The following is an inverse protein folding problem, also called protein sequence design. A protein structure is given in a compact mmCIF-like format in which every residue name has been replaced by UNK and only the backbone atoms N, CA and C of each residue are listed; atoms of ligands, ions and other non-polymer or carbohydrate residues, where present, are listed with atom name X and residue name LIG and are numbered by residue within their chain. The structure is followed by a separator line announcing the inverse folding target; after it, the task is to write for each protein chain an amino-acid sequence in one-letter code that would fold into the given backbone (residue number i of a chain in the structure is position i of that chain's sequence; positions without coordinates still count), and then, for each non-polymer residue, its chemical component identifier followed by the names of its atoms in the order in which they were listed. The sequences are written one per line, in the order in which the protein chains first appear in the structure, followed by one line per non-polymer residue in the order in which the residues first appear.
data_IF_953942632011
#
_entry.id   IF_953942632011
#
_cell.length_a   1.000
_cell.length_b   1.000
_cell.length_c   1.000
_cell.angle_alpha   90.00
_cell.angle_beta   90.00
_cell.angle_gamma   90.00
#
_symmetry.space_group_name_H-M   'P 1'
#
loop_
_entity.id
_entity.type
_entity.pdbx_description
1 polymer ?
#
# COMPACT_ATOMS: atom_id res chain seq x y z
N UNK A 1 -25.25 6.84 -8.66
CA UNK A 1 -26.06 5.92 -7.61
C UNK A 1 -25.48 6.33 -6.37
N UNK A 2 -26.10 6.29 -5.40
CA UNK A 2 -25.99 7.22 -3.85
C UNK A 2 -25.88 5.68 -3.32
N UNK A 3 -25.07 4.98 -3.01
CA UNK A 3 -24.44 3.71 -1.97
C UNK A 3 -24.44 4.40 -0.91
N UNK A 4 -25.10 4.92 -0.06
CA UNK A 4 -25.12 5.05 1.11
C UNK A 4 -24.92 3.71 2.01
N UNK A 5 -23.67 2.73 1.88
CA UNK A 5 -23.48 2.42 2.65
C UNK A 5 -23.97 2.30 4.53
N UNK A 6 -24.43 1.51 4.78
CA UNK A 6 -25.23 1.58 6.36
C UNK A 6 -23.67 0.94 6.93
N UNK A 7 -23.59 1.75 7.67
CA UNK A 7 -22.47 1.74 8.39
C UNK A 7 -22.58 0.85 9.32
N UNK A 8 -21.05 -0.17 9.94
CA UNK A 8 -20.73 -0.67 11.15
C UNK A 8 -21.71 -1.05 12.41
N UNK A 9 -21.97 0.60 12.64
CA UNK A 9 -22.48 1.18 13.48
C UNK A 9 -23.57 1.28 13.24
N UNK A 10 -24.52 1.52 12.09
CA UNK A 10 -26.08 1.71 11.78
C UNK A 10 -26.39 0.35 12.17
N UNK A 11 -26.22 -0.99 11.32
CA UNK A 11 -26.34 -2.17 11.58
C UNK A 11 -26.58 -2.67 13.09
N UNK A 12 -24.97 -2.33 14.02
CA UNK A 12 -24.89 -2.74 15.62
C UNK A 12 -26.54 -1.70 15.89
N UNK A 13 -26.45 -0.65 15.90
CA UNK A 13 -27.44 0.05 16.76
C UNK A 13 -28.88 -0.84 15.68
N UNK A 14 -29.22 -1.12 14.76
CA UNK A 14 -30.56 -1.77 14.50
C UNK A 14 -30.53 -3.41 14.95
N UNK A 15 -29.46 -3.66 15.48
CA UNK A 15 -29.80 -5.16 16.45
C UNK A 15 -29.94 -4.81 17.80
N UNK A 16 -29.48 -3.99 18.15
CA UNK A 16 -29.64 -3.15 19.85
C UNK A 16 -31.18 -2.78 19.60
N UNK A 17 -31.90 -2.16 18.89
CA UNK A 17 -33.20 -1.92 18.78
C UNK A 17 -34.23 -3.25 18.26
N UNK A 18 -33.67 -4.08 17.99
CA UNK A 18 -34.94 -4.95 17.26
C UNK A 18 -34.53 -6.10 18.50
N UNK A 19 -33.59 -6.34 19.63
CA UNK A 19 -33.50 -6.80 20.58
C UNK A 19 -33.59 -6.49 21.59
N UNK A 20 -34.25 -5.51 21.94
CA UNK A 20 -34.59 -4.21 23.15
C UNK A 20 -35.92 -5.18 23.41
N UNK A 21 -35.82 -5.10 25.74
CA UNK A 21 -34.22 -4.40 25.89
C UNK A 21 -33.37 -4.93 26.15
N UNK A 22 -32.34 -4.25 25.23
CA UNK A 22 -30.67 -5.07 25.56
C UNK A 22 -29.63 -4.23 25.64
N UNK A 23 -28.59 -5.08 25.89
CA UNK A 23 -27.28 -4.05 25.69
C UNK A 23 -26.02 -4.32 25.06
N UNK A 24 -25.14 -4.26 24.20
CA UNK A 24 -23.70 -4.74 23.62
C UNK A 24 -22.89 -3.98 23.97
N UNK A 25 -21.63 -4.34 23.34
CA UNK A 25 -20.03 -4.21 23.45
C UNK A 25 -19.86 -3.40 21.66
N UNK A 26 -19.27 -2.41 21.41
CA UNK A 26 -18.56 -2.27 20.37
C UNK A 26 -17.60 -1.17 20.56
N UNK A 27 -16.22 -1.59 20.07
CA UNK A 27 -14.70 -0.84 20.24
C UNK A 27 -14.54 -0.52 21.91
N UNK A 28 -14.97 -1.51 22.60
CA UNK A 28 -15.16 -1.09 24.34
C UNK A 28 -15.96 -0.41 25.01
N UNK A 29 -16.96 0.15 24.47
CA UNK A 29 -18.11 1.17 24.59
C UNK A 29 -19.21 0.14 24.70
N UNK A 30 -19.76 0.48 25.74
CA UNK A 30 -21.50 -0.17 25.71
C UNK A 30 -22.21 0.31 25.70
N UNK A 31 -23.43 -0.14 24.97
CA UNK A 31 -24.26 0.66 24.37
C UNK A 31 -25.21 -0.14 24.70
N UNK A 32 -26.27 1.08 24.80
CA UNK A 32 -27.70 0.03 24.90
C UNK A 32 -28.57 0.64 24.56
N UNK A 33 -29.95 -0.28 23.81
CA UNK A 33 -31.05 0.20 23.22
C UNK A 33 -31.89 0.67 23.37
N UNK A 34 -31.92 1.66 24.29
CA UNK A 34 -32.45 3.26 24.95
C UNK A 34 -31.53 4.08 24.37
N UNK A 35 -30.54 4.33 23.85
CA UNK A 35 -29.63 4.83 23.70
C UNK A 35 -30.22 5.44 21.83
N UNK A 36 -29.88 6.64 21.46
CA UNK A 36 -30.31 7.17 20.31
C UNK A 36 -29.27 6.68 19.61
N UNK A 37 -29.40 6.70 18.02
CA UNK A 37 -28.58 6.85 17.03
C UNK A 37 -27.53 8.12 17.01
N UNK A 38 -27.77 9.06 17.72
CA UNK A 38 -26.53 10.09 18.02
C UNK A 38 -25.99 10.06 18.83
N UNK A 39 -26.30 9.53 20.22
CA UNK A 39 -25.66 8.98 21.18
C UNK A 39 -24.49 7.75 21.44
N UNK A 40 -25.04 6.62 20.08
CA UNK A 40 -24.47 5.34 19.64
C UNK A 40 -23.08 6.05 19.31
N UNK A 41 -23.26 7.00 18.45
CA UNK A 41 -22.32 7.97 17.34
C UNK A 41 -21.03 8.13 18.47
N UNK A 42 -21.88 9.10 18.81
CA UNK A 42 -20.68 10.13 20.24
C UNK A 42 -20.27 8.96 21.04
N UNK A 43 -20.92 8.03 21.32
CA UNK A 43 -20.09 6.74 22.51
C UNK A 43 -19.02 6.25 21.61
N UNK A 44 -18.86 6.43 20.43
CA UNK A 44 -17.85 5.31 19.68
C UNK A 44 -16.79 6.49 19.05
N UNK A 45 -17.53 7.50 18.64
CA UNK A 45 -16.66 8.25 17.29
C UNK A 45 -16.20 9.21 18.10
N UNK A 46 -16.89 9.84 19.09
CA UNK A 46 -16.58 11.54 19.62
C UNK A 46 -17.59 12.49 18.67
N UNK A 47 -18.28 11.82 17.65
CA UNK A 47 -19.05 12.98 17.15
C UNK A 47 -20.35 12.87 16.93
N UNK A 48 -21.30 13.59 16.38
CA UNK A 48 -23.02 13.01 15.95
C UNK A 48 -22.66 12.19 14.73
N UNK A 49 -23.73 11.28 14.70
CA UNK A 49 -23.91 10.85 13.12
C UNK A 49 -23.58 11.82 11.69
N UNK A 50 -24.29 12.54 11.97
CA UNK A 50 -24.34 13.57 10.68
C UNK A 50 -22.65 14.28 10.90
N UNK A 51 -21.86 14.76 11.70
CA UNK A 51 -20.57 14.83 12.04
C UNK A 51 -20.33 14.06 11.31
N UNK A 52 -20.13 12.76 11.73
CA UNK A 52 -19.45 11.83 11.20
C UNK A 52 -19.56 11.48 9.65
N UNK A 53 -20.68 11.20 9.26
CA UNK A 53 -21.00 10.96 7.87
C UNK A 53 -20.42 12.23 6.77
N UNK A 54 -20.15 13.81 7.40
CA UNK A 54 -19.54 14.84 7.04
C UNK A 54 -18.49 14.61 6.82
N UNK A 55 -17.50 14.18 7.90
CA UNK A 55 -16.13 13.82 7.98
C UNK A 55 -15.51 12.48 6.82
N UNK A 56 -16.40 11.42 7.09
CA UNK A 56 -16.82 10.65 6.02
C UNK A 56 -16.52 11.11 4.49
N UNK A 57 -17.55 11.83 4.23
CA UNK A 57 -17.74 12.36 3.03
C UNK A 57 -16.51 12.64 2.63
N UNK A 58 -15.82 14.02 3.13
CA UNK A 58 -14.58 14.62 2.86
C UNK A 58 -13.39 14.18 2.92
N UNK A 59 -13.66 12.70 3.63
CA UNK A 59 -12.30 12.03 3.45
C UNK A 59 -12.46 11.43 2.12
N UNK A 60 -13.52 10.79 1.68
CA UNK A 60 -13.58 10.09 0.29
C UNK A 60 -13.43 11.32 -0.64
N UNK A 61 -14.02 12.76 -0.46
CA UNK A 61 -13.67 13.24 -1.68
C UNK A 61 -12.13 13.99 -1.71
N UNK A 62 -11.69 13.88 -0.39
CA UNK A 62 -10.07 13.98 -0.85
C UNK A 62 -9.16 12.86 -1.30
N UNK A 63 -9.90 12.04 -0.80
CA UNK A 63 -9.43 10.58 -1.51
C UNK A 63 -9.44 10.55 -3.23
N UNK A 64 -10.74 10.68 -3.18
CA UNK A 64 -11.01 10.71 -5.25
C UNK A 64 -10.32 11.65 -5.55
N UNK A 65 -10.18 13.08 -5.23
CA UNK A 65 -9.38 14.07 -5.60
C UNK A 65 -8.20 13.75 -6.11
N UNK A 66 -7.18 13.20 -4.88
CA UNK A 66 -5.51 12.81 -4.68
C UNK A 66 -5.41 11.55 -5.68
N UNK A 67 -6.50 10.56 -5.68
CA UNK A 67 -6.21 9.74 -7.09
C UNK A 67 -6.02 9.88 -8.30
N UNK A 68 -7.60 11.24 -8.57
CA UNK A 68 -7.57 11.43 -9.58
C UNK A 68 -6.20 12.59 -10.32
N UNK A 69 -5.29 13.35 -9.72
CA UNK A 69 -4.33 13.83 -9.44
C UNK A 69 -3.43 13.14 -10.02
N UNK A 70 -3.14 12.10 -9.40
CA UNK A 70 -2.45 11.00 -9.29
C UNK A 70 -2.57 10.26 -10.52
N UNK A 71 -3.59 9.76 -10.85
CA UNK A 71 -4.08 9.00 -12.23
C UNK A 71 -3.56 9.99 -13.95
N UNK A 72 -3.51 11.38 -13.25
CA UNK A 72 -3.59 12.47 -14.43
C UNK A 72 -2.15 12.72 -14.80
N UNK A 73 -1.22 12.18 -13.60
CA UNK A 73 0.17 12.89 -13.96
C UNK A 73 0.81 10.98 -14.22
N UNK A 74 0.17 9.81 -14.27
CA UNK A 74 0.97 8.69 -14.56
C UNK A 74 1.53 8.64 -16.29
N UNK A 75 0.79 9.53 -17.11
CA UNK A 75 1.52 9.44 -18.32
C UNK A 75 3.24 9.83 -18.37
N UNK A 76 3.07 10.95 -17.78
CA UNK A 76 4.43 11.76 -17.61
C UNK A 76 5.48 11.07 -16.86
N UNK A 77 5.15 10.12 -15.67
CA UNK A 77 5.81 9.81 -14.98
C UNK A 77 6.41 8.29 -15.61
N UNK A 78 5.23 8.10 -16.43
CA UNK A 78 5.88 6.90 -17.10
C UNK A 78 6.80 6.91 -18.32
N UNK A 79 6.71 8.28 -18.80
CA UNK A 79 7.64 8.65 -20.26
C UNK A 79 9.33 9.23 -18.89
N UNK A 80 9.10 9.85 -17.90
CA UNK A 80 10.15 9.75 -16.95
C UNK A 80 10.67 8.54 -16.59
N UNK A 81 10.27 7.72 -16.14
CA UNK A 81 10.72 6.40 -15.55
C UNK A 81 11.41 6.09 -16.32
N UNK A 82 10.65 5.64 -17.77
CA UNK A 82 11.18 5.20 -18.91
C UNK A 82 12.39 5.48 -19.48
N UNK A 83 12.73 6.72 -19.55
CA UNK A 83 13.97 7.57 -19.96
C UNK A 83 15.20 6.88 -18.87
N UNK A 84 14.79 7.06 -17.90
CA UNK A 84 15.96 6.74 -16.36
C UNK A 84 16.32 5.27 -16.52
N UNK A 85 15.32 4.96 -16.80
CA UNK A 85 15.50 2.99 -16.77
C UNK A 85 16.29 2.74 -18.16
N UNK A 86 16.49 3.36 -19.13
CA UNK A 86 17.40 2.64 -20.62
C UNK A 86 18.65 3.04 -20.24
N UNK A 87 19.14 1.66 -20.42
CA UNK A 87 20.48 1.29 -20.32
C UNK A 87 20.98 0.56 -19.25
N UNK A 88 19.92 1.02 -17.90
CA UNK A 88 19.78 0.05 -16.89
C UNK A 88 19.04 -0.93 -16.78
N UNK A 89 17.71 -1.26 -17.22
CA UNK A 89 16.69 -2.23 -17.63
C UNK A 89 16.84 -3.04 -18.84
N UNK A 90 17.17 -4.27 -19.22
CA UNK A 90 16.62 -4.92 -20.63
C UNK A 90 15.70 -3.98 -21.49
N UNK A 91 15.83 -4.08 -22.45
CA UNK A 91 15.14 -3.26 -23.40
C UNK A 91 13.35 -4.32 -23.68
N UNK A 92 13.51 -5.48 -23.53
CA UNK A 92 12.58 -6.17 -23.59
C UNK A 92 11.65 -6.02 -22.49
N UNK A 93 12.00 -5.87 -21.25
CA UNK A 93 11.25 -5.44 -19.84
C UNK A 93 10.91 -4.28 -19.70
N UNK A 94 11.27 -2.92 -20.75
CA UNK A 94 10.87 -1.69 -20.51
C UNK A 94 9.22 -1.30 -20.39
N UNK A 95 8.79 -1.95 -21.28
CA UNK A 95 6.92 -2.26 -21.47
C UNK A 95 6.52 -2.94 -20.25
N UNK A 96 7.00 -3.54 -19.37
CA UNK A 96 6.43 -4.16 -17.94
C UNK A 96 6.59 -3.08 -17.28
N UNK A 97 8.07 -2.42 -17.19
CA UNK A 97 8.40 -1.30 -15.77
C UNK A 97 7.10 -0.51 -16.32
N UNK A 98 6.56 -0.01 -17.57
CA UNK A 98 5.90 1.27 -17.64
C UNK A 98 4.35 0.89 -16.96
N UNK A 99 4.04 -0.40 -17.37
CA UNK A 99 2.59 -0.56 -16.45
C UNK A 99 2.67 -1.02 -15.35
N UNK A 100 4.22 -0.97 -14.47
CA UNK A 100 4.17 -1.24 -12.39
C UNK A 100 4.34 -0.31 -12.19
N UNK A 101 5.79 -0.18 -12.46
CA UNK A 101 6.56 0.83 -11.74
C UNK A 101 6.11 2.27 -11.85
N UNK A 102 5.34 2.84 -12.49
CA UNK A 102 4.86 4.28 -11.70
C UNK A 102 3.42 4.16 -11.02
N UNK A 103 2.76 3.37 -10.53
CA UNK A 103 2.03 2.72 -10.25
C UNK A 103 2.18 2.33 -8.08
N UNK A 104 3.12 0.96 -8.71
CA UNK A 104 3.29 0.61 -7.58
C UNK A 104 4.27 0.75 -6.88
N UNK A 105 5.35 1.76 -7.40
CA UNK A 105 6.15 2.45 -6.63
C UNK A 105 5.54 3.85 -5.54
N UNK A 106 4.48 4.27 -6.57
CA UNK A 106 3.37 4.94 -5.52
C UNK A 106 2.56 4.49 -4.77
N UNK A 107 1.91 2.96 -4.71
CA UNK A 107 1.17 2.18 -3.85
C UNK A 107 2.07 1.93 -2.96
N UNK A 108 2.67 0.93 -2.74
CA UNK A 108 3.43 0.15 -2.13
C UNK A 108 4.46 0.62 -1.17
N UNK A 109 5.53 1.73 -1.47
CA UNK A 109 6.76 2.31 -1.03
C UNK A 109 6.54 3.59 -0.62
N UNK A 110 5.82 4.45 -0.24
CA UNK A 110 5.66 5.49 0.05
C UNK A 110 7.01 5.96 0.70
N UNK A 111 7.50 6.74 0.17
CA UNK A 111 8.97 7.87 0.31
C UNK A 111 10.54 7.07 -0.32
N UNK A 112 10.08 5.76 -1.64
CA UNK A 112 11.15 5.43 -1.91
C UNK A 112 11.43 5.90 -3.51
N UNK A 113 12.34 6.98 -3.65
CA UNK A 113 12.72 7.62 -4.63
C UNK A 113 12.86 6.60 -5.74
N UNK A 114 12.52 7.05 -7.21
CA UNK A 114 12.85 6.06 -8.29
C UNK A 114 14.65 5.87 -8.57
N UNK A 115 15.77 7.08 -8.00
CA UNK A 115 17.11 6.84 -8.00
C UNK A 115 16.93 5.36 -7.15
N UNK A 116 16.60 5.06 -6.23
CA UNK A 116 16.93 3.86 -5.44
C UNK A 116 16.16 2.73 -5.74
N UNK A 117 15.35 2.72 -6.77
CA UNK A 117 15.06 1.12 -7.21
C UNK A 117 16.21 1.29 -8.61
N UNK A 118 16.63 2.13 -9.08
CA UNK A 118 17.15 2.10 -10.51
C UNK A 118 18.51 1.33 -10.04
N UNK A 119 18.79 1.85 -8.99
CA UNK A 119 20.30 1.64 -7.49
C UNK A 119 20.53 0.34 -7.56
N UNK A 120 19.20 -0.34 -7.19
CA UNK A 120 19.21 -1.77 -6.84
C UNK A 120 19.57 -2.32 -7.81
N UNK A 121 18.66 -1.85 -9.16
CA UNK A 121 18.19 -2.90 -9.92
C UNK A 121 20.44 -3.00 -10.96
N UNK A 122 20.65 -1.80 -10.85
CA UNK A 122 22.03 -1.58 -11.08
C UNK A 122 23.05 -2.91 -10.36
N UNK A 123 22.61 -2.58 -9.28
CA UNK A 123 23.38 -3.20 -8.29
C UNK A 123 23.38 -4.80 -8.65
N UNK A 124 21.96 -5.20 -8.70
CA UNK A 124 21.99 -6.61 -8.98
C UNK A 124 22.42 -7.49 -10.32
N UNK A 125 22.36 -6.32 -11.45
CA UNK A 125 22.76 -5.98 -12.63
C UNK A 125 24.20 -6.22 -12.53
N UNK A 126 25.16 -5.93 -11.49
CA UNK A 126 26.50 -6.26 -11.71
C UNK A 126 27.53 -7.73 -11.40
N UNK A 127 27.27 -8.12 -12.46
CA UNK A 127 28.21 -9.24 -12.23
C UNK A 127 29.37 -9.50 -12.73
N UNK A 128 30.32 -8.46 -11.66
CA UNK A 128 31.39 -8.18 -11.41
C UNK A 128 31.29 -8.81 -9.97
N UNK A 129 30.72 -9.05 -9.55
CA UNK A 129 30.22 -9.07 -7.83
C UNK A 129 29.35 -10.49 -7.89
N UNK A 130 29.61 -11.40 -6.78
CA UNK A 130 28.90 -12.92 -6.81
C UNK A 130 27.47 -12.55 -6.18
N UNK A 131 26.38 -13.36 -6.07
CA UNK A 131 24.91 -13.35 -6.46
C UNK A 131 24.62 -12.47 -5.20
N UNK A 132 25.24 -13.66 -3.84
CA UNK A 132 24.82 -13.26 -3.09
C UNK A 132 25.37 -11.37 -2.23
N UNK A 133 26.49 -11.65 -2.49
CA UNK A 133 27.25 -10.35 -2.03
C UNK A 133 26.56 -9.22 -2.89
N UNK A 134 25.68 -8.77 -4.08
CA UNK A 134 24.71 -8.30 -4.40
C UNK A 134 23.67 -7.90 -3.85
N UNK A 135 23.11 -9.13 -3.66
CA UNK A 135 22.11 -9.15 -2.58
C UNK A 135 22.17 -8.63 -1.11
N UNK A 136 23.26 -9.12 -0.26
CA UNK A 136 23.44 -8.32 0.52
C UNK A 136 23.80 -7.29 0.86
N UNK A 137 24.19 -6.28 -0.24
CA UNK A 137 24.63 -4.54 -0.45
C UNK A 137 22.79 -4.25 -0.41
N UNK A 138 21.60 -4.77 -1.33
CA UNK A 138 20.80 -4.52 -1.17
C UNK A 138 20.00 -4.58 0.00
N UNK A 139 20.09 -5.41 0.53
CA UNK A 139 19.21 -5.38 1.75
C UNK A 139 19.83 -4.36 2.74
N UNK A 140 20.83 -4.17 2.72
CA UNK A 140 21.87 -3.81 3.87
C UNK A 140 21.29 -1.95 3.42
N UNK A 141 21.02 -1.35 2.12
CA UNK A 141 20.67 -0.21 1.63
C UNK A 141 19.06 -0.23 2.11
N UNK A 142 18.45 -0.82 2.00
CA UNK A 142 16.66 -1.17 2.58
C UNK A 142 16.96 -0.86 3.49
N UNK A 143 17.67 -1.78 4.32
CA UNK A 143 17.57 -1.36 6.00
C UNK A 143 18.00 0.19 6.48
N UNK A 144 19.13 0.98 5.73
CA UNK A 144 19.15 2.35 6.10
C UNK A 144 18.49 3.46 5.84
N UNK A 145 17.26 2.80 4.88
CA UNK A 145 16.25 3.68 4.53
C UNK A 145 14.86 3.15 5.07
N UNK A 146 14.98 2.35 6.34
CA UNK A 146 14.12 2.24 7.34
C UNK A 146 13.07 0.80 7.29
N UNK A 147 13.49 0.09 5.79
CA UNK A 147 12.86 -0.97 5.54
C UNK A 147 13.37 -2.18 6.06
N UNK A 148 12.86 -3.39 6.82
CA UNK A 148 13.13 -4.45 7.41
C UNK A 148 13.06 -5.30 6.77
N UNK A 149 13.92 -6.40 6.93
CA UNK A 149 13.34 -8.00 7.14
C UNK A 149 12.85 -8.57 5.48
N UNK A 150 11.60 -9.01 5.59
CA UNK A 150 10.72 -9.34 4.76
C UNK A 150 10.45 -9.00 3.81
N UNK A 151 9.98 -7.09 3.88
CA UNK A 151 9.59 -5.99 3.24
C UNK A 151 10.80 -5.78 2.06
N UNK A 152 12.24 -6.33 2.09
CA UNK A 152 13.28 -5.48 1.63
C UNK A 152 13.59 -6.78 0.20
N UNK A 153 12.78 -7.94 1.18
CA UNK A 153 13.03 -9.16 0.31
C UNK A 153 11.59 -9.70 -1.05
N UNK A 154 10.88 -8.84 -0.11
CA UNK A 154 9.93 -8.99 -1.37
C UNK A 154 9.60 -8.25 -2.72
N UNK A 155 10.58 -6.97 -2.34
CA UNK A 155 10.95 -5.52 -3.38
C UNK A 155 11.55 -6.94 -4.44
N UNK A 156 13.00 -7.13 -3.72
CA UNK A 156 13.83 -7.69 -4.69
C UNK A 156 13.18 -9.00 -5.52
N UNK A 157 11.99 -9.22 -4.89
CA UNK A 157 11.68 -10.51 -5.43
C UNK A 157 10.61 -9.75 -6.34
N UNK A 158 9.87 -8.94 -6.11
CA UNK A 158 9.40 -7.97 -7.41
C UNK A 158 10.37 -7.81 -8.56
N UNK A 159 11.25 -7.04 -8.33
CA UNK A 159 12.34 -6.65 -9.30
C UNK A 159 13.09 -7.69 -9.75
N UNK A 160 12.56 -8.79 -9.89
CA UNK A 160 13.53 -10.08 -10.38
C UNK A 160 13.57 -10.23 -11.40
N UNK A 161 12.55 -9.29 -12.65
CA UNK A 161 12.30 -9.76 -13.94
C UNK A 161 13.69 -8.37 -14.62
N UNK A 162 13.73 -7.19 -13.97
CA UNK A 162 14.57 -6.71 -14.74
C UNK A 162 16.08 -6.48 -13.83
N UNK A 163 16.67 -7.52 -13.27
CA UNK A 163 17.80 -7.51 -12.67
C UNK A 163 18.12 -9.06 -13.93
N UNK A 164 19.73 -9.73 -13.47
CA UNK A 164 20.10 -11.02 -13.72
C UNK A 164 20.38 -11.72 -12.10
N UNK A 165 19.36 -12.08 -11.63
CA UNK A 165 19.69 -12.70 -10.17
C UNK A 165 19.90 -14.12 -10.59
N UNK A 166 20.77 -15.09 -10.11
CA UNK A 166 20.56 -16.20 -10.16
C UNK A 166 19.50 -17.24 -9.86
N UNK A 167 19.03 -18.04 -10.34
CA UNK A 167 17.85 -19.27 -9.38
C UNK A 167 18.15 -19.32 -8.22
N UNK A 168 19.32 -19.90 -7.57
CA UNK A 168 19.68 -19.96 -6.48
C UNK A 168 18.88 -18.38 -5.82
N UNK A 169 19.54 -17.44 -5.75
CA UNK A 169 19.09 -16.35 -5.30
C UNK A 169 17.41 -16.08 -5.04
N UNK A 170 17.03 -16.34 -6.45
CA UNK A 170 15.49 -16.39 -6.82
C UNK A 170 14.79 -17.69 -5.28
N UNK A 171 15.62 -18.40 -5.27
CA UNK A 171 14.83 -19.25 -4.20
C UNK A 171 14.89 -18.84 -2.74
N UNK A 172 16.14 -18.35 -2.25
CA UNK A 172 16.16 -17.77 -0.82
C UNK A 172 15.50 -16.19 -0.49
N UNK A 173 14.76 -15.88 -1.63
CA UNK A 173 14.15 -14.82 -1.57
C UNK A 173 12.48 -14.79 -1.61
N UNK A 174 12.42 -16.30 -2.53
CA UNK A 174 10.93 -16.63 -1.96
C UNK A 174 10.76 -17.82 -0.64
N UNK A 175 11.76 -18.19 -0.34
CA UNK A 175 11.87 -18.79 0.88
C UNK A 175 11.80 -18.07 2.48
N UNK A 176 12.21 -16.63 1.88
CA UNK A 176 12.46 -15.31 2.83
C UNK A 176 11.15 -14.78 2.99
N UNK A 177 10.37 -15.19 2.06
CA UNK A 177 9.03 -14.86 2.27
C UNK A 177 8.07 -15.41 2.58
N UNK A 178 7.94 -16.32 2.61
CA UNK A 178 7.23 -17.90 2.99
C UNK A 178 7.60 -18.06 4.71
N UNK A 179 8.60 -17.46 5.44
CA UNK A 179 9.13 -17.70 6.90
C UNK A 179 8.21 -16.39 7.59
#
# INVERSE_FOLDING_TARGET
MNFTQESILDKAYQELQDNAPCYGEFNEKTLYSTDSLDEVYIKVTGKSKAEHDGYIRKMHEEYDRKEAEFKAKIPQLTEDYRNRARGIIPEEHLEYWDEIVPIRLNDLYHGMELDCWLTFIEILNDTSKEELERFEICRSLFFKQGHSGMSGSLVLAGLRRFHTLGEMLASYINDSIKA
#
